data_IF_012908952595
#
_entry.id   IF_012908952595
#
_cell.length_a   1.000
_cell.length_b   1.000
_cell.length_c   1.000
_cell.angle_alpha   90.00
_cell.angle_beta   90.00
_cell.angle_gamma   90.00
#
_symmetry.space_group_name_H-M   'P 1'
#
loop_
_entity.id
_entity.type
_entity.pdbx_description
1 polymer ?
#
# COMPACT_ATOMS: atom_id res chain seq x y z
N UNK A 1 18.71 20.13 12.91
CA UNK A 1 20.09 19.64 12.72
C UNK A 1 21.00 21.12 12.61
N UNK A 2 21.05 21.66 11.80
CA UNK A 2 22.04 22.86 11.84
C UNK A 2 21.78 23.48 10.58
N UNK A 3 22.90 24.56 9.96
CA UNK A 3 23.10 25.06 8.86
C UNK A 3 23.66 24.90 8.04
N UNK A 4 23.58 24.63 6.42
CA UNK A 4 24.24 24.72 5.44
C UNK A 4 25.65 25.32 5.43
N UNK A 5 26.37 24.16 5.37
CA UNK A 5 27.86 24.53 5.56
C UNK A 5 28.54 25.52 4.03
N UNK A 6 29.34 26.25 4.52
CA UNK A 6 29.76 26.71 2.84
C UNK A 6 30.28 25.38 1.97
N UNK A 7 31.11 24.78 2.37
CA UNK A 7 31.37 23.78 1.34
C UNK A 7 30.02 23.01 0.71
N UNK A 8 29.30 22.15 1.30
CA UNK A 8 27.72 22.21 1.28
C UNK A 8 27.10 23.02 0.58
N UNK A 9 27.08 23.95 0.65
CA UNK A 9 26.44 25.82 -0.22
C UNK A 9 27.13 25.08 -1.61
N UNK A 10 28.49 25.68 -1.79
CA UNK A 10 29.22 25.31 -2.89
C UNK A 10 28.34 24.02 -3.56
N UNK A 11 28.56 22.76 -3.46
CA UNK A 11 28.31 22.04 -3.54
C UNK A 11 27.18 21.58 -4.02
N UNK A 12 26.26 22.27 -3.77
CA UNK A 12 24.62 21.88 -4.15
C UNK A 12 24.26 23.32 -5.23
N UNK A 13 25.03 24.46 -5.37
CA UNK A 13 25.00 25.67 -5.68
C UNK A 13 23.82 26.72 -4.74
N UNK A 14 23.76 26.55 -3.70
CA UNK A 14 22.99 27.39 -2.69
C UNK A 14 24.24 28.51 -1.96
N UNK A 15 23.30 29.20 -1.45
CA UNK A 15 23.68 30.13 -0.18
C UNK A 15 24.30 29.25 1.36
N UNK A 16 25.21 29.54 1.89
CA UNK A 16 25.36 29.17 3.30
C UNK A 16 24.48 29.76 4.46
N UNK A 17 24.21 29.06 5.13
CA UNK A 17 23.38 29.32 6.26
C UNK A 17 22.04 28.76 6.10
N UNK A 18 21.65 28.15 4.98
CA UNK A 18 20.47 27.75 4.87
C UNK A 18 20.11 26.48 6.04
N UNK A 19 19.07 27.04 7.16
CA UNK A 19 18.17 25.84 7.80
C UNK A 19 18.43 24.46 7.20
N UNK A 20 19.08 23.70 8.12
CA UNK A 20 18.89 22.33 7.12
C UNK A 20 18.11 21.30 8.40
N UNK A 21 17.08 20.84 8.07
CA UNK A 21 16.04 20.57 8.97
C UNK A 21 16.08 18.33 8.81
N UNK A 22 16.07 17.97 10.21
CA UNK A 22 15.41 16.95 10.23
C UNK A 22 14.63 15.72 9.11
N UNK A 23 14.73 15.32 8.16
CA UNK A 23 14.10 14.49 7.64
C UNK A 23 13.54 13.39 8.39
N UNK A 24 12.55 12.53 7.72
CA UNK A 24 12.35 10.74 8.04
C UNK A 24 12.38 9.88 7.31
N UNK A 25 11.90 8.76 7.49
CA UNK A 25 12.31 7.72 6.47
C UNK A 25 10.83 8.16 5.70
N UNK A 26 11.34 8.11 4.47
CA UNK A 26 10.45 8.10 3.30
C UNK A 26 9.06 7.92 3.44
N UNK A 27 8.68 6.82 4.19
CA UNK A 27 7.19 5.93 3.88
C UNK A 27 6.41 6.88 4.96
N UNK A 28 7.22 7.42 5.80
CA UNK A 28 6.94 8.25 7.11
C UNK A 28 6.71 9.66 6.65
N UNK A 29 7.93 10.13 5.83
CA UNK A 29 7.05 11.08 5.07
C UNK A 29 6.36 11.23 3.82
N UNK A 30 6.06 10.30 3.58
CA UNK A 30 5.06 9.74 2.94
C UNK A 30 3.17 9.92 3.64
N UNK A 31 3.38 10.02 4.52
CA UNK A 31 2.26 9.89 5.60
C UNK A 31 2.21 11.62 5.75
N UNK A 32 3.02 12.64 6.01
CA UNK A 32 2.80 13.93 6.48
C UNK A 32 2.23 14.49 5.01
N UNK A 33 3.01 13.97 3.66
CA UNK A 33 2.56 14.40 2.50
C UNK A 33 1.07 13.75 1.78
N UNK A 34 0.38 12.82 2.70
CA UNK A 34 -0.55 12.45 2.40
C UNK A 34 -1.71 13.21 3.17
N UNK A 35 -0.93 13.79 4.00
CA UNK A 35 -2.20 14.30 5.29
C UNK A 35 -2.89 13.41 6.73
N UNK A 36 -1.72 12.29 6.43
CA UNK A 36 -1.85 11.29 7.20
C UNK A 36 -1.01 11.52 8.70
N UNK A 37 -1.59 12.84 9.45
CA UNK A 37 -1.13 13.36 10.82
C UNK A 37 -2.39 13.29 12.05
N UNK A 38 -3.58 12.44 11.23
CA UNK A 38 -4.66 12.52 12.42
C UNK A 38 -4.95 10.98 12.63
N UNK A 39 -5.54 10.31 14.21
CA UNK A 39 -6.15 9.78 14.46
C UNK A 39 -7.03 8.76 13.17
N UNK A 40 -7.36 7.23 13.13
CA UNK A 40 -8.40 6.20 12.13
C UNK A 40 -7.73 7.22 10.74
N UNK A 41 -7.27 7.70 10.34
CA UNK A 41 -6.46 7.49 8.86
C UNK A 41 -5.80 6.73 8.67
N UNK A 42 -5.31 6.07 8.02
CA UNK A 42 -4.20 5.04 6.85
C UNK A 42 -3.02 5.67 5.61
N UNK A 43 -2.40 5.99 6.13
CA UNK A 43 -1.34 5.72 4.53
C UNK A 43 -1.24 4.54 3.19
N UNK A 44 -1.62 4.60 2.43
CA UNK A 44 -1.31 3.08 1.54
C UNK A 44 -0.33 3.42 0.43
N UNK A 45 0.61 3.22 0.48
CA UNK A 45 1.76 3.75 -0.06
C UNK A 45 1.82 2.71 -1.24
N UNK A 46 1.68 2.70 -2.42
CA UNK A 46 1.36 1.39 -3.66
C UNK A 46 2.43 0.97 -4.56
N UNK A 47 3.37 0.80 -4.27
CA UNK A 47 4.92 0.60 -5.06
C UNK A 47 4.73 -1.04 -5.84
N UNK A 48 5.69 -1.46 -6.11
CA UNK A 48 6.67 -3.03 -5.99
C UNK A 48 5.89 -3.84 -4.79
N UNK A 49 5.67 -3.54 -3.42
CA UNK A 49 4.84 -3.39 -2.57
C UNK A 49 4.21 -2.45 -1.99
N UNK A 50 3.50 -3.22 -0.84
CA UNK A 50 2.35 -1.85 0.01
C UNK A 50 3.21 -1.50 1.28
N UNK A 51 3.17 -0.61 1.94
CA UNK A 51 3.27 -0.13 2.94
C UNK A 51 1.91 0.74 3.03
N UNK A 52 1.35 0.00 5.01
CA UNK A 52 0.06 0.72 5.57
C UNK A 52 0.82 0.80 6.64
N UNK A 53 0.42 2.61 7.06
CA UNK A 53 0.88 2.86 8.16
C UNK A 53 -0.11 3.88 8.67
N UNK A 54 -0.25 3.80 10.20
CA UNK A 54 -1.31 4.46 10.93
C UNK A 54 -0.69 4.83 11.88
N UNK A 55 -1.43 5.97 12.24
CA UNK A 55 -0.97 7.13 13.91
C UNK A 55 -2.36 7.11 14.67
N UNK A 56 -1.56 6.17 15.77
CA UNK A 56 -2.52 6.30 16.78
C UNK A 56 -2.15 7.64 17.96
N UNK A 57 -2.93 7.61 18.60
CA UNK A 57 -2.48 8.81 20.09
C UNK A 57 -2.26 7.79 20.97
N UNK A 58 -1.69 6.33 21.01
CA UNK A 58 -1.60 5.28 21.93
C UNK A 58 -0.82 4.22 21.52
N UNK A 59 -0.36 3.71 22.54
CA UNK A 59 0.90 2.66 22.20
C UNK A 59 -0.33 1.05 21.57
N UNK A 60 -0.03 0.84 20.85
CA UNK A 60 -1.00 -0.62 19.96
C UNK A 60 0.10 -1.55 19.75
N UNK A 61 -0.31 -3.09 20.41
CA UNK A 61 1.19 -4.15 20.45
C UNK A 61 0.36 -4.73 19.59
N UNK A 62 -0.09 -5.22 18.24
CA UNK A 62 -0.08 -6.32 17.47
C UNK A 62 0.50 -7.35 16.65
N UNK A 63 0.34 -8.45 16.82
CA UNK A 63 1.60 -9.29 16.10
C UNK A 63 1.17 -9.22 14.98
N UNK A 64 1.93 -9.13 14.01
CA UNK A 64 2.48 -8.91 12.83
C UNK A 64 2.31 -7.93 12.31
N UNK A 65 2.26 -6.97 13.22
CA UNK A 65 2.20 -5.32 12.49
C UNK A 65 3.78 -4.63 13.75
N UNK A 66 4.52 -4.38 12.65
CA UNK A 66 5.69 -3.54 13.35
C UNK A 66 5.20 -2.31 14.08
N UNK A 67 5.86 -1.82 15.16
CA UNK A 67 5.66 -0.40 15.82
C UNK A 67 5.16 -1.04 17.23
N UNK A 68 4.66 -0.74 17.83
CA UNK A 68 4.10 1.22 17.89
C UNK A 68 5.72 1.83 18.09
N UNK A 69 6.17 3.09 16.89
CA UNK A 69 7.19 3.68 17.18
C UNK A 69 7.09 5.30 17.51
N UNK A 70 7.06 5.37 18.71
CA UNK A 70 6.85 6.94 19.13
C UNK A 70 7.41 8.10 18.67
N UNK A 71 6.81 8.83 18.52
CA UNK A 71 7.56 9.79 18.08
C UNK A 71 8.07 10.18 16.39
N UNK A 72 8.13 9.38 15.75
CA UNK A 72 8.99 8.79 14.70
C UNK A 72 8.16 10.08 13.48
N UNK A 73 7.14 10.39 13.56
CA UNK A 73 6.14 11.74 12.67
C UNK A 73 5.37 12.77 13.63
N UNK A 74 5.37 12.66 14.82
CA UNK A 74 4.45 13.63 15.51
C UNK A 74 4.95 13.10 17.09
N UNK A 75 5.30 13.84 17.63
CA UNK A 75 5.94 13.80 19.35
C UNK A 75 4.12 13.36 19.40
N UNK A 76 4.76 12.47 20.67
CA UNK A 76 3.82 11.93 21.37
C UNK A 76 2.30 11.59 20.55
N UNK A 77 2.87 10.37 19.46
CA UNK A 77 1.68 9.71 19.05
C UNK A 77 2.64 8.86 18.79
N UNK A 78 1.90 7.62 17.78
CA UNK A 78 2.58 6.27 17.68
C UNK A 78 2.29 6.19 16.10
N UNK A 79 3.35 5.25 15.73
CA UNK A 79 3.25 4.84 14.22
C UNK A 79 3.11 3.18 14.25
N UNK A 80 2.38 2.47 13.51
CA UNK A 80 1.79 1.08 13.22
C UNK A 80 1.90 0.52 11.86
N UNK A 81 2.81 -0.08 11.31
CA UNK A 81 3.20 -0.83 10.26
C UNK A 81 3.43 -1.59 9.96
N UNK A 82 2.26 -2.04 9.07
CA UNK A 82 2.53 -2.99 7.62
C UNK A 82 2.46 -3.08 7.03
N UNK A 83 2.47 -4.02 5.85
CA UNK A 83 3.04 -4.37 4.58
C UNK A 83 2.84 -5.51 4.32
N UNK A 84 2.80 -5.53 2.41
CA UNK A 84 2.65 -7.13 1.96
C UNK A 84 4.05 -6.82 0.75
N UNK A 85 4.82 -7.38 0.61
CA UNK A 85 6.20 -7.90 0.11
C UNK A 85 5.87 -7.75 -1.38
N UNK A 86 4.92 -8.20 -1.92
CA UNK A 86 4.42 -7.92 -2.89
C UNK A 86 3.29 -7.71 -3.50
N UNK A 87 2.88 -6.55 -4.21
CA UNK A 87 1.43 -6.09 -5.03
C UNK A 87 1.84 -5.62 -5.92
N UNK A 88 2.03 -4.53 -6.65
CA UNK A 88 2.57 -3.76 -8.06
C UNK A 88 3.73 -5.08 -8.70
N UNK A 89 4.44 -5.56 -7.66
CA UNK A 89 5.27 -6.37 -8.36
C UNK A 89 4.63 -7.53 -8.80
N UNK A 90 3.72 -8.32 -8.51
CA UNK A 90 2.67 -9.33 -9.07
C UNK A 90 1.83 -8.79 -10.07
N UNK A 91 1.40 -7.22 -10.45
CA UNK A 91 0.86 -7.00 -11.44
C UNK A 91 2.12 -6.86 -12.61
N UNK A 92 3.30 -6.20 -12.39
CA UNK A 92 3.86 -6.32 -13.01
C UNK A 92 4.50 -7.74 -13.48
N UNK A 93 4.66 -8.96 -13.02
CA UNK A 93 5.01 -10.23 -13.37
C UNK A 93 3.66 -10.59 -14.20
N UNK A 94 2.19 -9.97 -13.69
CA UNK A 94 1.18 -10.99 -14.63
C UNK A 94 1.22 -10.04 -16.00
N UNK A 95 1.63 -8.48 -16.35
CA UNK A 95 1.71 -8.05 -17.02
C UNK A 95 3.02 -8.58 -18.04
N UNK A 96 4.34 -9.01 -17.56
CA UNK A 96 5.46 -9.52 -18.25
C UNK A 96 5.27 -10.77 -18.90
N UNK A 97 4.65 -11.80 -18.49
CA UNK A 97 3.88 -13.24 -18.43
C UNK A 97 2.67 -13.38 -19.36
N UNK A 98 1.75 -12.32 -19.33
CA UNK A 98 0.55 -12.89 -20.24
C UNK A 98 0.12 -11.85 -20.94
N UNK A 99 1.12 -10.79 -21.16
CA UNK A 99 0.55 -9.38 -21.63
C UNK A 99 1.65 -9.06 -22.99
N UNK A 100 2.79 -9.96 -23.02
CA UNK A 100 3.59 -9.07 -24.25
C UNK A 100 3.69 -8.78 -25.56
N UNK A 101 2.60 -9.65 -26.11
CA UNK A 101 2.76 -9.35 -27.43
C UNK A 101 1.75 -8.10 -27.83
N UNK A 102 0.69 -7.94 -26.96
CA UNK A 102 -0.42 -6.73 -26.82
C UNK A 102 0.04 -5.48 -26.53
N UNK A 103 0.38 -5.45 -25.66
CA UNK A 103 1.35 -4.39 -25.24
C UNK A 103 2.58 -3.01 -25.91
N UNK A 104 2.93 -4.57 -26.41
CA UNK A 104 5.01 -3.70 -27.16
C UNK A 104 4.38 -2.83 -28.20
N UNK A 105 3.45 -3.14 -29.29
CA UNK A 105 3.24 -2.10 -29.95
C UNK A 105 2.25 -1.06 -29.45
N UNK A 106 1.71 -0.87 -28.15
CA UNK A 106 0.59 0.17 -27.52
C UNK A 106 1.73 1.10 -26.69
N UNK A 107 3.01 0.63 -26.15
CA UNK A 107 3.56 0.99 -25.37
C UNK A 107 3.59 3.19 -25.52
N UNK A 108 3.45 3.41 -26.48
CA UNK A 108 3.57 5.14 -26.97
C UNK A 108 2.23 5.78 -27.16
N UNK A 109 0.98 5.03 -26.67
CA UNK A 109 -0.51 5.64 -26.49
C UNK A 109 -1.20 5.25 -25.55
N UNK A 110 -0.95 4.71 -24.43
CA UNK A 110 -1.92 4.66 -23.70
C UNK A 110 -0.89 4.16 -22.17
N UNK A 111 -1.72 4.23 -21.09
CA UNK A 111 -1.71 3.93 -19.87
C UNK A 111 -1.79 2.75 -19.56
N UNK A 112 -1.08 2.20 -19.23
CA UNK A 112 -0.59 0.72 -19.24
C UNK A 112 -2.04 0.03 -18.27
N UNK A 113 -1.97 1.08 -16.92
CA UNK A 113 -2.95 0.41 -16.35
C UNK A 113 -4.64 0.87 -16.46
N UNK A 114 -4.59 1.60 -17.36
CA UNK A 114 -5.76 1.43 -18.48
C UNK A 114 -6.51 0.37 -18.89
N UNK A 115 -5.09 0.21 -19.45
CA UNK A 115 -5.77 -1.05 -20.16
C UNK A 115 -5.94 -2.74 -19.81
N UNK A 116 -5.26 -2.58 -18.50
CA UNK A 116 -5.25 -3.56 -17.72
C UNK A 116 -6.58 -3.44 -16.59
N UNK A 117 -6.93 -1.82 -16.64
CA UNK A 117 -7.85 -1.67 -15.38
C UNK A 117 -9.52 -2.36 -16.71
N UNK A 118 -9.53 -2.06 -17.62
CA UNK A 118 -10.25 -1.92 -18.95
C UNK A 118 -10.51 -4.11 -19.02
N UNK A 119 -9.58 -4.28 -19.18
CA UNK A 119 -9.67 -6.28 -19.35
C UNK A 119 -10.09 -6.74 -17.40
N UNK A 120 -9.76 -6.25 -16.66
CA UNK A 120 -10.16 -6.58 -15.33
C UNK A 120 -11.92 -6.33 -15.01
N UNK A 121 -11.82 -5.05 -15.53
CA UNK A 121 -13.42 -4.66 -15.27
C UNK A 121 -14.49 -5.52 -16.32
N UNK A 122 -14.19 -5.87 -17.21
CA UNK A 122 -15.20 -7.31 -17.93
C UNK A 122 -15.46 -8.56 -16.86
N UNK A 123 -14.97 -8.44 -15.90
CA UNK A 123 -14.85 -9.99 -15.05
C UNK A 123 -16.20 -9.18 -13.65
N UNK A 124 -16.60 -9.85 -13.22
CA UNK A 124 -17.32 -9.43 -12.07
C UNK A 124 -16.65 -10.07 -10.96
N UNK A 125 -17.17 -8.98 -9.34
CA UNK A 125 -16.45 -9.31 -7.98
C UNK A 125 -16.58 -10.67 -7.48
N UNK A 126 -15.47 -11.32 -7.47
CA UNK A 126 -14.96 -12.42 -7.21
C UNK A 126 -14.52 -13.17 -8.22
N UNK A 127 -14.31 -13.09 -8.84
CA UNK A 127 -13.42 -13.77 -10.26
C UNK A 127 -14.07 -14.96 -10.91
N UNK A 128 -15.19 -14.98 -10.82
CA UNK A 128 -16.16 -16.43 -11.41
C UNK A 128 -15.48 -17.29 -9.92
N UNK A 129 -15.01 -17.42 -8.82
CA UNK A 129 -14.61 -18.20 -8.38
C UNK A 129 -12.97 -18.47 -7.99
N UNK A 130 -12.09 -17.98 -8.99
CA UNK A 130 -10.86 -17.46 -9.04
C UNK A 130 -10.68 -17.11 -7.61
N UNK A 131 -9.55 -17.01 -6.89
CA UNK A 131 -9.04 -16.55 -5.79
C UNK A 131 -7.35 -16.87 -5.94
N UNK A 132 -6.55 -15.63 -5.43
CA UNK A 132 -4.91 -15.18 -5.73
C UNK A 132 -4.79 -15.06 -3.87
N UNK A 133 -3.88 -15.86 -3.21
CA UNK A 133 -2.77 -15.31 -2.46
C UNK A 133 -1.51 -14.48 -2.88
N UNK A 134 -1.29 -13.77 -2.27
CA UNK A 134 -0.96 -12.47 -3.08
C UNK A 134 0.48 -12.79 -2.40
N UNK A 135 0.90 -13.65 -1.45
CA UNK A 135 2.35 -13.88 -1.02
C UNK A 135 3.36 -14.82 -1.59
N UNK A 136 3.51 -14.17 -2.96
CA UNK A 136 4.80 -14.43 -4.02
C UNK A 136 6.27 -14.02 -3.95
N UNK A 137 6.45 -13.09 -2.55
CA UNK A 137 7.81 -12.94 -1.98
C UNK A 137 7.30 -13.50 -0.57
N UNK A 138 6.96 -14.20 -0.21
CA UNK A 138 6.15 -14.44 1.29
C UNK A 138 5.44 -13.52 1.95
N UNK A 139 4.76 -13.67 3.00
CA UNK A 139 3.75 -12.52 3.63
C UNK A 139 5.03 -12.00 4.88
N UNK A 140 4.73 -10.07 4.42
CA UNK A 140 5.39 -9.61 5.44
C UNK A 140 4.62 -8.92 6.77
N UNK A 141 2.92 -9.04 6.85
CA UNK A 141 1.79 -8.97 7.40
C UNK A 141 0.79 -9.50 7.15
N UNK A 142 -0.23 -10.00 7.94
CA UNK A 142 0.31 -10.23 9.05
C UNK A 142 0.69 -11.40 10.06
N UNK A 143 1.65 -12.35 9.01
CA UNK A 143 1.77 -13.89 9.07
C UNK A 143 2.98 -13.76 9.81
N UNK A 144 3.99 -12.56 8.96
CA UNK A 144 5.37 -12.91 9.09
C UNK A 144 5.98 -13.97 8.41
N UNK A 145 5.41 -14.63 7.15
CA UNK A 145 6.04 -15.94 7.11
C UNK A 145 7.12 -15.73 5.80
N UNK A 146 7.85 -15.78 5.93
CA UNK A 146 9.06 -15.88 4.79
C UNK A 146 9.15 -16.75 3.42
N UNK A 147 8.41 -17.78 4.10
CA UNK A 147 8.11 -19.19 3.91
C UNK A 147 7.08 -19.43 3.25
N UNK A 148 6.02 -18.51 3.05
CA UNK A 148 4.62 -18.32 2.46
C UNK A 148 4.99 -18.18 0.56
N UNK A 149 4.13 -18.73 -0.15
CA UNK A 149 4.19 -18.70 -1.52
C UNK A 149 2.34 -18.31 -2.08
N UNK A 150 2.92 -17.15 -3.29
CA UNK A 150 1.33 -17.12 -3.89
C UNK A 150 1.24 -18.51 -4.57
N UNK A 151 -0.72 -18.51 -4.57
CA UNK A 151 -1.27 -19.67 -4.86
C UNK A 151 -2.78 -18.94 -5.58
N UNK A 152 -2.98 -19.45 -7.35
CA UNK A 152 -3.80 -19.36 -7.45
C UNK A 152 -4.76 -20.50 -7.83
N UNK A 153 -6.01 -20.73 -7.19
CA UNK A 153 -6.62 -21.65 -6.72
C UNK A 153 -8.25 -21.48 -7.76
N UNK A 154 -9.12 -22.26 -7.69
CA UNK A 154 -10.45 -22.25 -7.96
C UNK A 154 -10.53 -22.05 -9.65
N UNK A 155 -9.13 -22.04 -10.74
CA UNK A 155 -9.34 -22.60 -12.08
C UNK A 155 -10.31 -23.32 -12.40
N UNK A 156 -11.14 -23.01 -14.11
CA UNK A 156 -11.72 -23.33 -14.89
C UNK A 156 -11.51 -23.50 -16.10
N UNK A 157 -12.16 -24.47 -16.90
CA UNK A 157 -12.00 -24.23 -18.28
C UNK A 157 -12.49 -22.37 -19.15
N UNK A 158 -13.63 -22.17 -18.35
CA UNK A 158 -14.06 -20.91 -18.78
C UNK A 158 -13.29 -19.77 -18.04
N UNK A 159 -12.22 -19.70 -17.02
CA UNK A 159 -11.39 -18.93 -17.12
C UNK A 159 -10.38 -18.07 -18.34
N UNK A 160 -9.70 -16.89 -18.08
CA UNK A 160 -9.61 -16.75 -18.81
C UNK A 160 -8.53 -14.95 -18.29
N UNK A 161 -7.16 -14.77 -18.65
CA UNK A 161 -6.13 -14.01 -18.35
C UNK A 161 -6.95 -12.96 -17.46
N UNK A 162 -8.23 -12.26 -18.27
CA UNK A 162 -8.68 -10.99 -17.55
C UNK A 162 -9.36 -11.41 -15.99
N UNK A 163 -9.85 -12.79 -15.53
CA UNK A 163 -10.32 -13.57 -14.68
C UNK A 163 -8.97 -13.40 -13.28
N UNK A 164 -7.73 -13.58 -14.13
CA UNK A 164 -6.26 -14.24 -13.04
C UNK A 164 -6.05 -12.59 -12.72
N UNK A 165 -6.00 -11.62 -14.21
CA UNK A 165 -5.89 -9.94 -13.21
C UNK A 165 -6.82 -9.47 -12.24
N UNK A 166 -7.98 -9.92 -12.50
CA UNK A 166 -8.72 -9.42 -11.69
C UNK A 166 -8.93 -9.99 -10.19
N UNK A 167 -8.42 -11.26 -10.32
CA UNK A 167 -8.60 -12.54 -8.57
C UNK A 167 -6.73 -11.53 -8.60
N UNK A 168 -5.63 -11.35 -9.37
CA UNK A 168 -4.99 -11.16 -8.44
C UNK A 168 -5.04 -9.16 -7.89
N UNK A 169 -5.80 -8.39 -8.52
CA UNK A 169 -6.59 -7.24 -7.94
C UNK A 169 -7.31 -7.04 -6.42
N UNK A 170 -8.10 -8.27 -6.45
CA UNK A 170 -9.04 -8.90 -5.68
C UNK A 170 -7.98 -9.14 -4.61
N UNK A 171 -6.97 -10.23 -4.67
CA UNK A 171 -5.92 -10.64 -3.34
C UNK A 171 -5.45 -9.91 -3.13
N UNK A 172 -4.46 -8.96 -3.66
CA UNK A 172 -4.35 -8.21 -3.16
C UNK A 172 -4.71 -7.06 -2.23
N UNK A 173 -5.74 -6.67 -2.28
CA UNK A 173 -6.80 -6.25 -1.70
C UNK A 173 -7.62 -6.98 -0.51
N UNK A 174 -7.38 -8.47 -1.08
CA UNK A 174 -7.48 -8.87 0.77
C UNK A 174 -6.56 -8.97 1.57
N UNK A 175 -5.24 -9.05 1.05
CA UNK A 175 -3.94 -8.95 1.60
C UNK A 175 -4.30 -7.24 2.64
N UNK A 176 -4.40 -6.35 1.93
CA UNK A 176 -4.10 -4.89 2.62
C UNK A 176 -5.63 -4.96 3.43
N UNK A 177 -6.58 -5.55 3.54
CA UNK A 177 -8.13 -6.15 4.72
C UNK A 177 -7.82 -6.66 5.31
N UNK A 178 -6.97 -7.95 5.72
CA UNK A 178 -6.55 -8.58 6.35
C UNK A 178 -5.55 -7.72 7.25
N UNK A 179 -4.48 -6.60 7.00
CA UNK A 179 -3.75 -5.88 7.77
C UNK A 179 -4.82 -4.58 8.51
N UNK A 180 -5.67 -4.73 7.86
CA UNK A 180 -6.77 -3.74 8.52
C UNK A 180 -7.96 -4.21 9.71
N UNK A 181 -8.02 -5.44 9.39
CA UNK A 181 -8.91 -5.88 10.42
C UNK A 181 -8.02 -6.69 11.23
N UNK A 182 -6.62 -6.77 11.40
CA UNK A 182 -5.25 -7.24 12.66
C UNK A 182 -5.96 -5.74 12.89
N UNK A 183 -5.47 -4.44 12.61
CA UNK A 183 -4.97 -3.49 13.46
C UNK A 183 -6.15 -3.08 13.85
N UNK A 184 -7.51 -3.36 13.55
CA UNK A 184 -8.78 -2.79 14.17
C UNK A 184 -8.95 -4.28 15.29
N UNK A 185 -8.38 -5.30 15.25
CA UNK A 185 -8.84 -6.48 16.61
C UNK A 185 -7.84 -5.69 17.62
N UNK A 186 -6.63 -5.45 17.42
CA UNK A 186 -5.85 -4.50 18.42
C UNK A 186 -6.09 -3.54 18.61
N UNK A 187 -7.46 -2.35 18.31
CA UNK A 187 -7.34 -1.20 18.67
C UNK A 187 -7.35 -0.11 17.82
N UNK A 188 -7.03 -0.48 16.57
CA UNK A 188 -6.92 0.99 15.43
C UNK A 188 -7.85 0.74 14.60
N UNK A 189 -8.88 1.94 14.48
CA UNK A 189 -9.89 1.49 13.45
C UNK A 189 -9.95 2.38 12.09
N UNK A 190 -9.38 1.89 11.23
CA UNK A 190 -8.94 2.83 9.83
C UNK A 190 -10.58 3.25 9.77
N UNK A 191 -11.04 4.76 9.04
CA UNK A 191 -12.25 5.21 8.76
C UNK A 191 -11.54 6.23 7.43
N UNK A 192 -10.30 6.41 6.98
CA UNK A 192 -10.35 6.75 5.64
C UNK A 192 -8.66 6.39 5.22
N UNK A 193 -8.63 5.67 3.97
CA UNK A 193 -7.23 5.34 3.27
C UNK A 193 -6.89 6.68 2.58
N UNK A 194 -5.93 6.89 2.67
CA UNK A 194 -4.69 8.65 1.64
C UNK A 194 -3.76 7.05 0.71
N UNK A 195 -4.01 7.30 -0.45
CA UNK A 195 -3.07 6.55 -1.40
C UNK A 195 -1.94 6.96 -2.10
N UNK A 196 -0.60 6.59 -2.47
CA UNK A 196 0.24 7.00 -3.55
C UNK A 196 1.20 6.33 -3.68
N UNK A 197 1.84 6.54 -4.74
CA UNK A 197 3.03 5.72 -5.75
C UNK A 197 2.31 5.30 -6.41
N UNK A 198 2.76 4.63 -7.86
CA UNK A 198 2.62 4.17 -8.85
C UNK A 198 1.14 3.58 -9.08
N UNK A 199 0.88 2.20 -7.97
CA UNK A 199 -0.79 2.23 -7.80
C UNK A 199 -1.44 2.90 -7.70
N UNK A 200 -1.93 4.02 -7.25
CA UNK A 200 -2.71 5.23 -7.38
C UNK A 200 -3.27 5.31 -8.47
N UNK A 201 -2.71 4.89 -9.47
CA UNK A 201 -3.42 5.34 -11.29
C UNK A 201 -4.12 4.35 -11.52
N UNK A 202 -4.14 3.03 -10.99
CA UNK A 202 -5.34 2.13 -11.16
C UNK A 202 -6.71 2.56 -10.72
N UNK A 203 -7.50 2.99 -11.17
CA UNK A 203 -8.67 3.31 -10.70
C UNK A 203 -9.80 2.09 -10.17
N UNK A 204 -9.46 1.31 -10.97
CA UNK A 204 -10.74 -0.24 -10.98
C UNK A 204 -9.53 -1.16 -9.45
N UNK A 205 -8.29 -0.81 -9.43
CA UNK A 205 -7.67 -1.35 -8.61
C UNK A 205 -8.25 -0.73 -7.28
N UNK A 206 -7.79 0.52 -7.25
CA UNK A 206 -8.37 1.34 -6.08
C UNK A 206 -9.86 1.35 -5.64
N UNK A 207 -10.70 0.80 -6.26
CA UNK A 207 -12.06 0.53 -6.35
C UNK A 207 -12.43 -0.84 -5.82
N UNK A 208 -11.39 -1.87 -5.95
CA UNK A 208 -11.51 -3.18 -5.40
C UNK A 208 -11.08 -2.94 -3.77
N UNK A 209 -9.80 -2.74 -3.75
CA UNK A 209 -9.48 -1.50 -2.10
C UNK A 209 -10.33 -1.03 -1.50
N UNK A 210 -10.96 -0.37 -1.64
CA UNK A 210 -12.15 0.30 -1.37
C UNK A 210 -13.64 -0.14 -0.71
N UNK A 211 -13.92 -1.18 -1.68
CA UNK A 211 -15.01 -2.15 -2.02
C UNK A 211 -14.76 -3.25 -0.77
N UNK A 212 -13.49 -3.86 -0.98
CA UNK A 212 -13.05 -4.56 0.17
C UNK A 212 -13.03 -4.15 1.38
N UNK A 213 -12.40 -3.25 1.94
CA UNK A 213 -12.00 -2.66 2.93
C UNK A 213 -13.60 -2.16 4.29
N UNK A 214 -14.20 -1.35 2.89
CA UNK A 214 -15.44 -1.33 3.23
C UNK A 214 -15.16 0.56 3.81
N UNK A 215 -14.10 0.99 3.40
CA UNK A 215 -13.66 2.40 3.55
C UNK A 215 -13.30 2.83 2.18
N UNK A 216 -13.36 4.15 2.87
CA UNK A 216 -13.15 5.88 1.48
C UNK A 216 -11.57 5.72 1.44
N UNK A 217 -11.32 5.69 0.22
CA UNK A 217 -10.08 6.02 -0.31
C UNK A 217 -9.95 7.65 -0.98
N UNK A 218 -8.80 8.03 -0.52
CA UNK A 218 -8.55 9.64 -0.65
C UNK A 218 -6.93 9.50 -1.79
N UNK A 219 -7.48 10.58 -2.81
CA UNK A 219 -5.94 10.83 -3.65
C UNK A 219 -5.79 11.98 -3.53
N UNK A 220 -4.93 12.10 -3.51
CA UNK A 220 -3.51 13.87 -3.59
C UNK A 220 -2.94 14.50 -4.72
N UNK A 221 -3.50 15.51 -5.05
CA UNK A 221 -3.03 16.40 -5.77
C UNK A 221 -1.57 16.36 -6.90
N UNK A 222 -0.44 15.47 -5.27
CA UNK A 222 1.07 15.47 -5.38
C UNK A 222 1.06 13.57 -5.65
N UNK A 223 1.72 13.61 -6.76
CA UNK A 223 1.85 12.04 -6.79
C UNK A 223 3.45 11.56 -5.81
N UNK A 224 4.00 12.31 -5.67
CA UNK A 224 5.67 12.10 -5.08
C UNK A 224 5.30 12.44 -3.10
N UNK A 225 4.16 12.05 -2.53
CA UNK A 225 4.26 12.09 -1.00
C UNK A 225 4.83 12.29 -0.20
N UNK A 226 6.04 11.35 -0.30
CA UNK A 226 7.34 11.82 0.27
C UNK A 226 8.13 13.02 0.13
N UNK A 227 7.98 13.73 -1.63
CA UNK A 227 8.79 14.69 -1.65
C UNK A 227 8.01 16.18 -0.92
N UNK A 228 6.38 15.59 -0.94
CA UNK A 228 6.36 16.64 -0.56
C UNK A 228 6.18 16.99 1.18
N UNK A 229 5.88 15.47 1.92
CA UNK A 229 6.26 15.38 3.38
C UNK A 229 7.66 15.76 3.61
N UNK A 230 8.84 15.89 2.96
CA UNK A 230 9.74 16.42 3.28
C UNK A 230 9.71 18.14 3.11
N UNK A 231 9.18 18.65 2.15
CA UNK A 231 8.88 19.65 1.86
C UNK A 231 8.22 20.89 3.37
N UNK A 232 6.82 19.59 3.45
CA UNK A 232 6.38 20.16 5.17
C UNK A 232 7.35 20.21 5.84
N UNK A 233 8.00 19.24 6.10
CA UNK A 233 9.15 19.19 7.48
C UNK A 233 9.51 20.37 7.37
N UNK A 234 10.54 20.40 6.21
CA UNK A 234 11.38 22.29 6.10
C UNK A 234 10.50 23.03 6.44
N UNK A 235 9.42 23.34 5.95
CA UNK A 235 8.56 24.26 5.77
C UNK A 235 8.43 24.49 7.65
N UNK A 236 7.57 23.93 8.13
CA UNK A 236 7.65 23.92 9.78
C UNK A 236 8.66 24.10 10.51
N UNK A 237 10.07 23.46 10.10
CA UNK A 237 11.49 23.68 10.33
C UNK A 237 11.85 25.31 10.87
N UNK A 238 11.33 25.95 9.38
CA UNK A 238 11.56 27.29 9.53
C UNK A 238 11.14 28.08 9.61
N UNK A 239 10.15 27.71 10.20
CA UNK A 239 8.73 28.35 10.73
C UNK A 239 7.61 29.27 10.11
N UNK A 240 7.57 28.56 8.41
CA UNK A 240 6.36 29.05 8.14
C UNK A 240 5.30 28.81 8.47
N UNK A 241 5.13 27.29 9.23
CA UNK A 241 3.68 26.73 9.82
C UNK A 241 4.17 26.57 11.55
N UNK A 242 3.54 26.61 12.30
CA UNK A 242 3.69 26.16 13.01
C UNK A 242 3.48 24.90 14.05
N UNK A 243 3.13 23.61 13.29
CA UNK A 243 3.04 22.76 13.49
C UNK A 243 3.11 21.92 12.00
N UNK A 244 3.38 20.35 11.96
CA UNK A 244 2.81 19.39 11.01
C UNK A 244 1.07 19.56 10.65
N UNK A 245 0.45 19.35 11.44
CA UNK A 245 -1.13 19.24 11.28
C UNK A 245 -1.37 20.69 10.80
N UNK A 246 -1.00 21.58 10.90
CA UNK A 246 -1.34 22.93 10.31
C UNK A 246 -0.45 23.28 8.69
N UNK A 247 0.50 22.44 8.65
CA UNK A 247 1.16 23.00 7.44
C UNK A 247 0.92 21.56 6.20
N UNK A 248 -0.01 20.45 6.78
CA UNK A 248 -0.75 19.79 6.27
C UNK A 248 -1.99 19.99 5.50
N UNK A 249 -2.69 20.99 6.16
CA UNK A 249 -4.24 21.44 6.03
C UNK A 249 -3.86 22.13 4.61
N UNK A 250 -3.10 22.78 4.76
CA UNK A 250 -2.26 24.10 3.96
C UNK A 250 -1.66 23.56 2.49
N UNK A 251 -0.85 22.59 2.38
CA UNK A 251 0.00 22.37 1.51
C UNK A 251 -0.39 20.92 0.72
N UNK A 252 -1.80 19.97 1.09
CA UNK A 252 -1.85 18.88 1.01
C UNK A 252 -3.48 19.37 0.22
N UNK A 253 -3.82 18.80 -0.94
CA UNK A 253 -5.17 18.86 -1.85
C UNK A 253 -5.51 17.69 -2.15
N UNK A 254 -6.65 17.44 -1.47
CA UNK A 254 -7.50 16.25 -2.27
C UNK A 254 -7.65 16.72 -3.96
N UNK A 255 -7.15 15.67 -4.58
CA UNK A 255 -7.55 15.27 -6.27
C UNK A 255 -8.80 14.67 -6.61
N UNK A 256 -9.08 13.47 -5.21
CA UNK A 256 -10.46 12.66 -5.84
C UNK A 256 -10.67 11.70 -4.67
N UNK A 257 -12.39 11.32 -4.46
CA UNK A 257 -12.20 10.26 -3.64
C UNK A 257 -13.33 9.15 -4.08
N UNK A 258 -12.78 7.68 -3.81
CA UNK A 258 -13.35 6.55 -4.15
C UNK A 258 -14.03 5.98 -3.07
N UNK A 259 -15.49 6.00 -3.08
CA UNK A 259 -16.23 5.29 -2.34
C UNK A 259 -16.61 4.19 -2.20
N UNK A 260 -16.92 3.30 -1.07
CA UNK A 260 -16.91 1.72 -1.24
C UNK A 260 -18.67 1.72 -1.76
N UNK A 261 -18.49 0.62 -3.11
CA UNK A 261 -19.68 0.12 -3.48
C UNK A 261 -20.49 -1.12 -2.54
N UNK A 262 -21.30 -0.85 -1.87
CA UNK A 262 -22.35 -1.60 -0.51
C UNK A 262 -22.63 -2.70 -1.36
N UNK A 263 -23.02 -2.80 -2.86
CA UNK A 263 -23.48 -3.95 -3.30
C UNK A 263 -22.62 -5.06 -3.83
N UNK A 264 -21.28 -5.00 -3.48
CA UNK A 264 -20.02 -5.87 -3.55
C UNK A 264 -19.69 -6.13 -2.30
N UNK A 265 -20.24 -6.05 -0.83
CA UNK A 265 -19.89 -6.23 0.24
C UNK A 265 -20.05 -7.71 0.55
N UNK A 266 -20.67 -8.03 0.21
CA UNK A 266 -21.54 -9.60 0.53
C UNK A 266 -20.50 -10.71 0.05
N UNK A 267 -20.17 -10.19 -1.45
CA UNK A 267 -18.97 -10.93 -2.36
C UNK A 267 -18.06 -10.80 -1.84
N UNK A 268 -17.46 -9.97 -1.59
CA UNK A 268 -16.14 -9.50 -1.24
C UNK A 268 -15.81 -9.94 -0.03
N UNK A 269 -16.75 -10.10 1.18
CA UNK A 269 -16.47 -10.86 2.18
C UNK A 269 -16.52 -12.11 1.78
N UNK A 270 -16.95 -13.10 1.39
CA UNK A 270 -17.70 -14.25 1.41
C UNK A 270 -16.00 -14.67 0.63
N UNK A 271 -15.56 -13.89 -0.68
CA UNK A 271 -13.88 -14.40 -0.66
C UNK A 271 -12.83 -13.76 -0.19
N UNK A 272 -13.14 -12.99 0.62
CA UNK A 272 -12.31 -12.45 1.80
C UNK A 272 -12.05 -13.65 3.27
N UNK A 273 -13.27 -14.23 3.45
CA UNK A 273 -12.56 -15.33 4.56
C UNK A 273 -12.00 -16.58 3.71
N UNK A 274 -12.81 -17.16 2.64
CA UNK A 274 -11.81 -17.92 1.41
C UNK A 274 -10.44 -17.90 1.24
N UNK A 275 -9.98 -16.54 1.21
CA UNK A 275 -8.62 -15.99 1.31
C UNK A 275 -7.80 -16.58 2.36
N UNK A 276 -8.41 -16.18 3.39
CA UNK A 276 -7.43 -16.31 4.98
C UNK A 276 -7.25 -17.94 5.21
N UNK A 277 -8.45 -18.55 4.88
CA UNK A 277 -8.48 -19.73 5.28
C UNK A 277 -7.52 -20.69 4.08
N UNK A 278 -7.79 -20.45 3.27
CA UNK A 278 -6.73 -20.91 2.24
C UNK A 278 -5.01 -20.90 2.55
N UNK A 279 -5.08 -19.57 3.07
CA UNK A 279 -3.34 -19.59 3.72
C UNK A 279 -3.22 -20.47 4.68
N UNK A 280 -3.60 -21.01 5.56
CA UNK A 280 -3.63 -21.92 6.62
C UNK A 280 -3.84 -23.31 6.00
N UNK A 281 -4.48 -23.49 5.00
CA UNK A 281 -4.76 -24.95 4.22
C UNK A 281 -3.84 -25.31 3.28
N UNK A 282 -3.09 -24.27 2.83
CA UNK A 282 -1.63 -24.30 2.36
C UNK A 282 -0.45 -23.89 2.66
N UNK A 283 -0.42 -23.11 4.31
CA UNK A 283 0.96 -23.09 4.59
C UNK A 283 2.05 -23.72 4.80
N UNK A 284 1.59 -25.44 5.13
CA UNK A 284 2.49 -26.22 5.37
C UNK A 284 3.10 -27.29 4.19
N UNK A 285 1.97 -27.07 2.76
CA UNK A 285 2.47 -27.50 1.57
C UNK A 285 4.16 -26.36 1.21
N UNK A 286 3.52 -24.99 1.40
CA UNK A 286 4.35 -23.71 1.09
C UNK A 286 5.58 -23.75 1.71
N UNK A 287 5.45 -24.33 2.88
CA UNK A 287 6.67 -24.43 3.44
C UNK A 287 7.74 -25.31 3.18
N UNK A 288 7.22 -26.47 3.08
CA UNK A 288 7.47 -28.31 2.44
C UNK A 288 8.71 -27.56 1.00
N UNK A 289 7.87 -26.69 0.40
CA UNK A 289 8.74 -26.38 -1.28
C UNK A 289 9.59 -25.22 -1.18
N UNK A 290 9.26 -24.71 -0.35
CA UNK A 290 9.99 -23.18 0.22
C UNK A 290 11.13 -23.51 0.63
N UNK A 291 11.58 -24.66 1.72
CA UNK A 291 12.43 -25.36 2.43
C UNK A 291 13.18 -26.31 1.27
N UNK A 292 13.02 -26.97 0.30
CA UNK A 292 13.13 -27.83 -0.62
C UNK A 292 14.28 -26.70 -1.64
N UNK A 293 13.57 -25.48 -2.04
CA UNK A 293 14.33 -24.77 -2.75
C UNK A 293 15.65 -24.23 -1.99
N UNK A 294 15.85 -24.15 -0.84
CA UNK A 294 16.55 -23.55 0.01
C UNK A 294 16.35 -21.81 0.33
N UNK A 295 15.18 -22.14 0.96
CA UNK A 295 14.39 -20.81 0.80
C UNK A 295 14.54 -20.60 2.68
N UNK A 296 15.90 -20.53 2.84
CA UNK A 296 15.93 -20.11 4.42
C UNK A 296 15.37 -18.92 4.66
N UNK A 297 14.60 -18.95 6.16
CA UNK A 297 14.21 -17.65 6.57
C UNK A 297 15.62 -17.00 7.16
N UNK A 298 16.05 -15.78 6.54
CA UNK A 298 16.99 -15.30 7.10
C UNK A 298 16.76 -14.71 8.14
N UNK A 299 17.34 -14.88 9.47
CA UNK A 299 17.42 -14.70 10.79
C UNK A 299 17.15 -13.38 11.15
#
# INVERSE_FOLDING_TARGET
VGELTKRAASDLGLIPGIPVIQGGIDAYAAMVGLDVVHPHRLAMVIGSSTCHLALSDSPIFSTGIWGPYQGAVLPDMWILEGGQSSTGSIIKWFRDNFLQEEFREREELENIFDAMDRMAAQISPGSDGLLVLDNFQGNRSPYQDPLARGAIWGLSLSHTRAHILRAIYEGTAYGTFHILETLARDGFQAEEIYVSGGGARSKLWLQIHADVADIPIYLTTVEEASTLGTAIYAAVGVGFYGSIPEATLKMVQISGQIYPRRQNRDIYHFYYEQYVKSYWQLRDLMHRVSTRLGTTPEA
#
